data_IF_267420766793
#
_entry.id   IF_267420766793
#
_cell.length_a   1.000
_cell.length_b   1.000
_cell.length_c   1.000
_cell.angle_alpha   90.00
_cell.angle_beta   90.00
_cell.angle_gamma   90.00
#
_symmetry.space_group_name_H-M   'P 1'
#
loop_
_entity.id
_entity.type
_entity.pdbx_description
1 polymer ?
#
# COMPACT_ATOMS: atom_id res chain seq x y z
N UNK A 1 33.75 22.34 4.15
CA UNK A 1 33.39 23.86 3.93
C UNK A 1 32.39 23.70 2.34
N UNK A 2 33.36 23.87 1.53
CA UNK A 2 32.96 23.94 -0.28
C UNK A 2 32.07 22.93 -0.50
N UNK A 3 31.64 21.64 0.15
CA UNK A 3 30.96 20.82 -0.78
C UNK A 3 29.90 20.41 -1.09
N UNK A 4 29.38 21.48 -0.60
CA UNK A 4 27.73 21.85 -0.92
C UNK A 4 27.52 23.03 -1.45
N UNK A 5 28.55 23.64 -2.45
CA UNK A 5 28.69 25.28 -2.21
C UNK A 5 27.95 25.17 -3.73
N UNK A 6 27.58 24.00 -4.66
CA UNK A 6 26.62 23.99 -5.27
C UNK A 6 25.19 24.15 -5.32
N UNK A 7 24.54 24.25 -4.19
CA UNK A 7 23.19 24.03 -3.74
C UNK A 7 22.48 25.93 -3.82
N UNK A 8 24.38 26.47 -2.98
CA UNK A 8 23.87 27.97 -3.21
C UNK A 8 23.80 28.67 -5.03
N UNK A 9 24.82 28.19 -5.26
CA UNK A 9 24.56 28.12 -7.00
C UNK A 9 23.06 27.79 -7.37
N UNK A 10 22.55 26.57 -7.47
CA UNK A 10 21.31 26.45 -8.04
C UNK A 10 20.39 27.10 -7.34
N UNK A 11 20.15 27.21 -6.08
CA UNK A 11 19.30 28.29 -5.25
C UNK A 11 18.88 29.56 -5.91
N UNK A 12 20.49 30.03 -6.08
CA UNK A 12 20.30 31.35 -6.76
C UNK A 12 19.92 31.71 -7.98
N UNK A 13 20.50 30.53 -9.01
CA UNK A 13 19.98 31.03 -10.50
C UNK A 13 18.74 30.28 -10.84
N UNK A 14 18.05 29.58 -9.68
CA UNK A 14 16.62 28.90 -10.16
C UNK A 14 15.36 28.72 -9.11
N UNK A 15 15.68 29.44 -8.33
CA UNK A 15 15.03 29.74 -6.73
C UNK A 15 13.68 29.17 -7.27
N UNK A 16 12.60 28.76 -7.77
CA UNK A 16 11.20 28.44 -7.84
C UNK A 16 11.50 26.76 -8.17
N UNK A 17 12.09 26.51 -9.08
CA UNK A 17 12.80 25.13 -9.09
C UNK A 17 13.64 24.73 -8.13
N UNK A 18 13.83 25.19 -7.43
CA UNK A 18 15.18 24.88 -6.44
C UNK A 18 14.33 24.49 -5.37
N UNK A 19 13.37 25.32 -5.20
CA UNK A 19 12.58 25.35 -3.89
C UNK A 19 11.33 24.11 -4.49
N UNK A 20 11.07 23.57 -5.52
CA UNK A 20 10.22 22.44 -6.04
C UNK A 20 11.02 21.09 -5.90
N UNK A 21 12.42 21.49 -6.03
CA UNK A 21 13.32 20.32 -6.20
C UNK A 21 13.46 20.09 -4.75
N UNK A 22 13.05 20.62 -3.60
CA UNK A 22 13.79 20.73 -2.23
C UNK A 22 12.79 20.04 -1.38
N UNK A 23 11.49 20.80 -1.92
CA UNK A 23 9.95 20.14 -1.27
C UNK A 23 9.17 18.83 -1.78
N UNK A 24 9.71 18.79 -3.45
CA UNK A 24 9.15 17.72 -3.53
C UNK A 24 9.34 16.12 -2.46
N UNK A 25 8.65 15.12 -2.41
CA UNK A 25 9.10 13.88 -1.66
C UNK A 25 8.37 12.52 -2.61
N UNK A 26 9.38 12.59 -3.73
CA UNK A 26 8.88 11.23 -4.70
C UNK A 26 9.02 10.20 -4.23
N UNK A 27 8.46 8.99 -4.02
CA UNK A 27 8.70 7.79 -3.15
C UNK A 27 9.91 6.69 -4.10
N UNK A 28 11.06 6.78 -3.17
CA UNK A 28 12.15 6.35 -4.26
C UNK A 28 13.35 7.23 -5.02
N UNK A 29 13.11 8.25 -4.57
CA UNK A 29 14.12 9.26 -5.34
C UNK A 29 14.80 9.94 -4.34
N UNK A 30 16.14 9.72 -4.70
CA UNK A 30 16.94 11.03 -3.82
C UNK A 30 17.12 12.45 -4.25
N UNK A 31 17.73 12.82 -3.29
CA UNK A 31 17.81 14.42 -3.59
C UNK A 31 18.59 14.83 -4.61
N UNK A 32 19.93 14.02 -5.20
CA UNK A 32 20.62 13.65 -6.51
C UNK A 32 19.73 13.44 -7.81
N UNK A 33 18.92 12.46 -7.51
CA UNK A 33 17.86 11.97 -8.60
C UNK A 33 17.57 13.13 -9.06
N UNK A 34 16.50 13.63 -8.15
CA UNK A 34 15.27 14.84 -8.16
C UNK A 34 16.07 16.21 -8.97
N UNK A 35 17.35 16.17 -8.54
CA UNK A 35 18.23 17.46 -8.96
C UNK A 35 18.90 16.99 -10.69
N UNK A 36 19.24 16.20 -10.67
CA UNK A 36 19.52 15.40 -12.60
C UNK A 36 18.08 15.54 -13.16
N UNK A 37 17.16 15.19 -12.56
CA UNK A 37 15.39 15.35 -13.62
C UNK A 37 15.51 16.76 -13.87
N UNK A 38 15.53 17.96 -12.65
CA UNK A 38 15.60 18.89 -13.02
C UNK A 38 16.41 19.42 -13.84
N UNK A 39 17.42 19.17 -13.58
CA UNK A 39 18.82 20.40 -14.54
C UNK A 39 19.57 19.43 -15.24
N UNK A 40 19.49 18.16 -15.56
CA UNK A 40 20.83 16.99 -15.49
C UNK A 40 22.41 17.66 -15.42
N UNK A 41 22.26 17.98 -14.04
CA UNK A 41 23.28 17.60 -13.27
C UNK A 41 22.96 17.94 -12.06
N UNK A 42 23.77 17.76 -10.45
CA UNK A 42 23.55 17.94 -9.17
C UNK A 42 24.33 18.73 -8.52
N UNK A 43 23.94 19.25 -7.27
CA UNK A 43 24.93 20.18 -6.58
C UNK A 43 26.44 19.82 -6.67
N UNK A 44 26.91 18.73 -6.28
CA UNK A 44 28.52 18.08 -6.33
C UNK A 44 28.58 18.64 -7.48
N UNK A 45 28.51 17.96 -8.59
CA UNK A 45 28.65 18.55 -10.11
C UNK A 45 29.02 19.87 -10.25
N UNK A 46 27.92 20.97 -9.88
CA UNK A 46 27.91 22.05 -10.04
C UNK A 46 28.93 22.39 -9.41
N UNK A 47 28.63 22.29 -7.73
CA UNK A 47 29.99 22.68 -6.95
C UNK A 47 31.62 22.32 -7.68
N UNK A 48 31.78 21.44 -7.92
CA UNK A 48 33.28 20.91 -8.40
C UNK A 48 33.14 21.73 -9.86
N UNK A 49 32.52 22.01 -10.47
CA UNK A 49 33.05 23.12 -12.07
C UNK A 49 32.86 24.57 -11.14
N UNK A 50 32.32 24.81 -10.48
CA UNK A 50 32.80 26.34 -10.10
C UNK A 50 34.35 26.17 -9.46
N UNK A 51 34.33 25.35 -8.63
CA UNK A 51 35.94 25.29 -8.00
C UNK A 51 36.67 25.08 -9.31
N UNK A 52 36.85 24.21 -10.41
CA UNK A 52 37.70 24.43 -11.36
C UNK A 52 37.74 26.22 -11.69
N UNK A 53 36.59 26.26 -12.13
CA UNK A 53 36.89 27.63 -12.38
C UNK A 53 37.41 28.71 -11.91
N UNK A 54 37.03 28.64 -10.21
CA UNK A 54 38.39 29.58 -9.58
C UNK A 54 39.77 29.15 -9.32
N UNK A 55 39.75 28.07 -10.32
CA UNK A 55 41.45 27.64 -10.36
C UNK A 55 42.14 26.73 -8.91
N UNK A 56 40.98 26.03 -8.26
CA UNK A 56 41.63 25.10 -7.09
C UNK A 56 42.39 24.15 -7.79
N UNK A 57 43.08 23.46 -6.53
CA UNK A 57 43.59 22.13 -6.91
C UNK A 57 42.51 21.31 -6.90
N UNK A 58 43.26 20.13 -8.16
CA UNK A 58 42.24 19.35 -8.53
C UNK A 58 41.45 18.20 -7.77
N UNK A 59 42.63 17.86 -6.84
CA UNK A 59 42.14 16.74 -5.62
C UNK A 59 40.99 17.54 -5.00
N UNK A 60 41.06 18.61 -4.65
CA UNK A 60 39.88 19.34 -4.07
C UNK A 60 38.63 19.51 -4.70
N UNK A 61 38.71 19.69 -6.25
CA UNK A 61 37.49 20.15 -6.81
C UNK A 61 37.01 18.27 -7.22
N UNK A 62 37.65 17.06 -7.02
CA UNK A 62 37.50 16.12 -7.37
C UNK A 62 36.80 15.80 -6.32
N UNK A 63 37.43 15.97 -5.09
CA UNK A 63 36.72 15.74 -3.52
C UNK A 63 35.26 16.46 -3.49
N UNK A 64 35.06 17.69 -3.96
CA UNK A 64 34.03 18.14 -4.15
C UNK A 64 32.78 17.52 -4.85
N UNK A 65 33.23 17.07 -6.10
CA UNK A 65 32.17 16.28 -7.07
C UNK A 65 32.03 14.88 -6.88
N UNK A 66 32.55 14.05 -6.24
CA UNK A 66 32.27 12.91 -5.78
C UNK A 66 31.96 12.69 -4.17
N UNK A 67 32.24 13.81 -3.85
CA UNK A 67 31.48 13.27 -2.31
C UNK A 67 29.93 12.54 -2.18
N UNK A 68 29.04 12.24 -2.76
CA UNK A 68 28.09 11.18 -2.70
C UNK A 68 28.21 10.07 -3.44
N UNK A 69 29.73 9.89 -4.20
CA UNK A 69 29.24 9.24 -5.37
C UNK A 69 29.80 7.82 -4.23
N UNK A 70 29.06 6.56 -3.98
CA UNK A 70 29.59 5.27 -3.60
C UNK A 70 31.11 4.78 -3.97
N UNK A 71 31.88 4.40 -2.98
CA UNK A 71 33.17 4.14 -3.09
C UNK A 71 33.18 2.62 -3.64
N UNK A 72 34.50 1.66 -3.77
CA UNK A 72 34.40 0.06 -4.25
C UNK A 72 35.09 0.00 -2.70
N UNK A 73 34.91 -1.25 -2.42
CA UNK A 73 35.80 -1.97 -1.21
C UNK A 73 37.18 -2.01 -2.05
N UNK A 74 38.07 -1.52 -1.15
CA UNK A 74 39.35 -1.56 -1.51
C UNK A 74 40.17 -0.72 -2.39
N UNK A 75 38.84 0.51 -2.46
CA UNK A 75 39.39 1.82 -3.40
C UNK A 75 40.72 2.31 -2.50
N UNK A 76 41.77 2.13 -2.33
CA UNK A 76 42.99 2.91 -1.28
C UNK A 76 44.33 4.00 -1.99
N UNK A 77 43.66 4.02 -3.25
CA UNK A 77 44.54 5.40 -4.00
C UNK A 77 44.46 6.41 -3.41
N UNK A 78 45.76 7.02 -3.09
CA UNK A 78 45.96 8.50 -2.16
C UNK A 78 45.12 9.78 -3.06
N UNK A 79 44.83 9.44 -4.34
CA UNK A 79 43.81 10.47 -5.11
C UNK A 79 41.84 10.59 -5.04
N UNK A 80 41.98 8.93 -4.18
CA UNK A 80 40.57 8.81 -3.59
C UNK A 80 40.44 9.41 -2.37
N UNK A 81 41.27 9.15 -1.77
CA UNK A 81 41.43 9.86 0.46
C UNK A 81 41.35 11.25 0.10
N UNK A 82 40.92 12.09 -0.28
CA UNK A 82 40.35 13.35 0.31
C UNK A 82 38.61 13.46 -0.21
N UNK A 83 38.46 12.75 -1.09
CA UNK A 83 36.93 12.54 -1.73
C UNK A 83 36.23 11.45 -0.81
N UNK A 84 36.88 10.57 -0.51
CA UNK A 84 36.81 9.40 0.70
C UNK A 84 35.87 10.26 2.43
N UNK A 85 37.41 11.11 2.39
CA UNK A 85 37.31 11.85 3.67
C UNK A 85 35.82 12.99 3.40
N UNK A 86 35.65 13.41 2.74
CA UNK A 86 34.87 14.50 2.67
C UNK A 86 33.38 13.35 2.35
N UNK A 87 32.86 12.18 1.66
CA UNK A 87 32.35 11.86 1.90
C UNK A 87 31.71 11.39 3.16
N UNK A 88 32.67 10.83 3.90
CA UNK A 88 32.62 9.88 5.40
C UNK A 88 32.01 11.47 6.12
N UNK A 89 32.69 12.42 6.38
CA UNK A 89 32.51 13.89 6.97
C UNK A 89 30.41 14.36 6.91
N UNK A 90 30.57 14.15 4.78
CA UNK A 90 29.14 14.70 4.75
C UNK A 90 28.07 12.99 5.89
N UNK A 91 28.43 11.62 5.51
CA UNK A 91 27.63 11.20 6.03
C UNK A 91 27.60 11.13 7.64
N UNK A 92 28.54 11.92 8.50
CA UNK A 92 28.46 11.73 9.55
C UNK A 92 28.05 13.08 10.19
N UNK A 93 28.22 14.62 9.21
CA UNK A 93 27.45 15.45 9.38
C UNK A 93 25.84 15.65 10.05
N UNK A 94 25.26 14.61 9.04
CA UNK A 94 24.03 14.33 9.36
C UNK A 94 23.42 13.13 10.21
N UNK A 95 22.61 14.19 11.34
CA UNK A 95 21.57 13.34 12.20
C UNK A 95 20.78 13.40 11.55
N UNK A 96 20.48 13.17 10.27
CA UNK A 96 18.90 13.27 9.54
C UNK A 96 18.28 12.04 9.69
N UNK A 97 17.15 11.09 10.51
CA UNK A 97 16.77 10.28 10.22
C UNK A 97 15.17 10.60 9.98
N UNK A 98 15.13 11.90 9.88
CA UNK A 98 13.70 12.17 9.61
C UNK A 98 14.04 12.48 7.74
N UNK A 99 13.13 11.72 7.29
CA UNK A 99 12.95 11.99 5.47
C UNK A 99 13.65 11.11 4.47
N UNK A 100 14.20 10.23 5.02
CA UNK A 100 14.81 9.34 4.05
C UNK A 100 14.09 7.70 4.05
N UNK A 101 14.35 7.18 2.80
CA UNK A 101 13.60 6.25 2.21
C UNK A 101 14.61 4.65 3.05
N UNK A 102 13.75 3.69 3.63
CA UNK A 102 14.64 2.06 3.97
C UNK A 102 15.74 2.05 2.77
N UNK A 103 15.73 2.14 1.20
CA UNK A 103 16.31 1.73 0.56
C UNK A 103 17.84 2.65 0.67
N UNK A 104 17.38 4.00 0.78
CA UNK A 104 18.21 5.64 0.86
C UNK A 104 19.33 4.90 1.90
N UNK A 105 18.87 4.55 3.35
CA UNK A 105 19.30 4.58 4.40
C UNK A 105 20.35 3.04 4.38
N UNK A 106 19.90 2.17 4.18
CA UNK A 106 20.75 1.05 3.43
C UNK A 106 21.79 1.15 2.44
N UNK A 107 21.76 1.65 1.58
CA UNK A 107 22.98 2.31 0.41
C UNK A 107 23.71 3.14 1.97
N UNK A 108 23.51 4.09 1.98
CA UNK A 108 24.28 5.29 3.35
C UNK A 108 25.19 4.52 3.79
N UNK A 109 24.19 3.26 4.84
CA UNK A 109 24.93 2.47 5.84
C UNK A 109 26.45 1.77 5.07
N UNK A 110 26.06 0.76 4.10
CA UNK A 110 26.83 0.20 3.45
C UNK A 110 28.04 1.41 2.45
N UNK A 111 28.07 2.48 2.10
CA UNK A 111 28.88 3.26 1.42
C UNK A 111 29.75 3.68 2.67
N UNK A 112 29.09 3.62 4.03
CA UNK A 112 30.25 4.26 5.10
C UNK A 112 30.91 3.54 5.22
N UNK A 113 30.32 2.29 5.78
CA UNK A 113 31.37 0.66 5.95
C UNK A 113 32.21 0.82 5.02
N UNK A 114 32.09 0.56 3.79
CA UNK A 114 33.05 0.77 2.64
C UNK A 114 34.08 1.81 3.01
N UNK A 115 33.85 2.86 3.16
CA UNK A 115 35.05 4.59 2.79
C UNK A 115 35.68 3.95 4.84
N UNK A 116 34.85 4.00 6.02
CA UNK A 116 35.22 3.60 7.20
C UNK A 116 36.47 2.20 6.46
N UNK A 117 36.43 1.22 5.94
CA UNK A 117 37.15 0.17 5.58
C UNK A 117 38.53 0.55 4.65
N UNK A 118 37.70 1.30 3.66
CA UNK A 118 39.05 1.76 2.50
C UNK A 118 40.22 3.03 3.79
N UNK A 119 39.55 3.76 4.84
CA UNK A 119 40.41 4.72 5.15
C UNK A 119 41.31 4.00 6.55
N UNK A 120 40.69 2.46 6.68
CA UNK A 120 41.58 2.04 7.66
C UNK A 120 40.98 2.50 9.89
N UNK A 121 39.32 3.08 9.09
CA UNK A 121 39.11 3.40 10.37
C UNK A 121 38.25 2.58 10.95
N UNK A 122 37.88 2.18 12.22
CA UNK A 122 37.54 1.29 13.03
C UNK A 122 36.34 2.04 13.61
N UNK A 123 34.99 1.54 13.84
CA UNK A 123 34.19 2.14 14.62
C UNK A 123 34.39 3.11 15.86
N UNK A 124 35.14 2.37 16.49
CA UNK A 124 34.98 2.98 17.87
C UNK A 124 36.31 4.27 18.05
N UNK A 125 36.97 4.69 16.87
CA UNK A 125 37.78 5.55 16.31
C UNK A 125 36.77 6.60 16.02
N UNK A 126 35.61 6.12 14.99
CA UNK A 126 35.42 6.77 14.39
C UNK A 126 34.09 7.45 15.52
N UNK A 127 33.86 6.72 16.35
CA UNK A 127 32.63 7.32 17.75
C UNK A 127 33.29 8.56 18.30
N UNK A 128 35.15 8.13 18.75
CA UNK A 128 35.41 9.51 19.03
C UNK A 128 35.30 11.01 18.16
N UNK A 129 35.26 10.39 16.93
CA UNK A 129 35.28 11.98 16.34
C UNK A 129 33.79 12.50 15.92
N UNK A 130 32.64 11.36 16.62
CA UNK A 130 31.21 11.84 16.30
C UNK A 130 30.97 12.53 17.80
N UNK A 131 31.86 12.34 18.66
CA UNK A 131 31.94 12.66 19.92
C UNK A 131 32.00 14.22 20.06
N UNK A 132 33.09 14.47 19.73
CA UNK A 132 33.46 15.76 19.68
C UNK A 132 32.78 16.80 18.60
N UNK A 133 32.07 16.18 17.51
CA UNK A 133 31.72 16.88 16.25
C UNK A 133 30.92 18.19 16.40
N UNK A 134 29.72 17.83 17.58
CA UNK A 134 28.59 18.76 17.88
C UNK A 134 29.46 19.78 18.81
N UNK A 135 30.09 19.44 19.79
CA UNK A 135 31.21 20.95 20.18
C UNK A 135 31.54 21.49 19.75
N UNK A 136 32.56 20.85 18.21
CA UNK A 136 33.40 21.46 17.32
C UNK A 136 32.33 22.11 16.40
N UNK A 137 31.23 21.83 16.08
CA UNK A 137 30.10 22.47 15.14
C UNK A 137 29.93 23.98 16.13
N UNK A 138 29.69 23.75 17.00
CA UNK A 138 29.05 25.28 17.65
C UNK A 138 30.20 25.85 17.73
N UNK A 139 31.71 25.55 18.04
CA UNK A 139 32.46 26.53 18.36
C UNK A 139 32.97 27.00 16.74
N UNK A 140 33.19 26.32 15.86
CA UNK A 140 33.26 26.94 14.44
C UNK A 140 32.13 27.70 13.53
N UNK A 141 31.12 27.34 13.94
CA UNK A 141 29.97 28.43 13.59
C UNK A 141 30.13 29.55 13.91
N UNK A 142 30.27 29.88 15.52
CA UNK A 142 30.83 31.03 15.72
C UNK A 142 31.69 31.98 15.12
N UNK A 143 33.21 31.55 14.93
CA UNK A 143 34.01 31.97 14.38
C UNK A 143 33.48 32.56 12.85
N UNK A 144 32.75 31.67 12.18
CA UNK A 144 32.08 31.68 10.88
C UNK A 144 30.74 32.57 10.90
N UNK A 145 30.09 33.53 11.96
CA UNK A 145 29.26 34.30 12.89
C UNK A 145 27.68 33.92 12.23
N UNK A 146 27.91 32.20 11.97
CA UNK A 146 26.71 31.88 11.71
C UNK A 146 26.04 31.37 13.44
N UNK A 147 24.91 32.43 13.40
CA UNK A 147 24.22 31.64 14.90
C UNK A 147 23.29 30.48 13.85
N UNK A 148 23.53 29.64 15.32
CA UNK A 148 23.19 27.95 14.75
C UNK A 148 22.35 28.06 16.78
N UNK A 149 22.12 28.58 17.05
CA UNK A 149 21.93 28.98 18.80
C UNK A 149 23.26 28.05 20.31
N UNK A 150 22.49 28.18 21.23
CA UNK A 150 23.32 27.55 22.01
C UNK A 150 23.30 26.16 22.04
N UNK A 151 24.79 25.26 23.18
CA UNK A 151 24.29 23.70 22.80
C UNK A 151 22.63 23.35 23.57
N UNK A 152 22.15 24.48 24.75
CA UNK A 152 21.11 23.78 25.80
C UNK A 152 19.75 23.91 24.27
N UNK A 153 19.53 24.79 23.65
CA UNK A 153 18.52 25.20 22.44
C UNK A 153 18.56 24.41 21.64
N UNK A 154 20.01 23.79 20.91
CA UNK A 154 20.11 22.32 19.72
C UNK A 154 19.41 21.56 20.51
N UNK A 155 20.29 21.00 21.70
CA UNK A 155 19.47 20.05 22.60
C UNK A 155 18.28 19.89 22.73
N UNK A 156 17.28 20.81 23.40
CA UNK A 156 16.11 20.99 23.57
C UNK A 156 15.57 20.69 22.13
N UNK A 157 15.83 21.54 21.04
CA UNK A 157 15.14 20.96 19.56
C UNK A 157 15.26 19.57 18.97
N UNK A 158 16.56 19.22 19.26
CA UNK A 158 16.50 17.83 19.22
C UNK A 158 15.78 16.42 19.50
N UNK A 159 15.59 17.11 21.18
CA UNK A 159 14.78 16.47 21.81
C UNK A 159 13.49 16.24 21.74
N UNK A 160 13.01 17.94 21.23
CA UNK A 160 11.58 18.02 20.38
C UNK A 160 11.65 17.07 19.36
N UNK A 161 12.31 17.18 18.47
CA UNK A 161 12.02 16.73 16.97
C UNK A 161 12.03 14.82 17.12
N UNK A 162 12.83 14.13 18.55
CA UNK A 162 12.59 12.76 18.93
C UNK A 162 11.41 12.54 19.33
N UNK A 163 10.90 13.11 20.23
CA UNK A 163 9.30 13.16 20.28
C UNK A 163 8.47 13.10 20.16
N UNK A 164 8.51 14.10 18.76
CA UNK A 164 7.44 14.34 17.37
C UNK A 164 7.47 12.79 16.54
N UNK A 165 8.85 12.35 16.72
CA UNK A 165 9.16 11.00 16.22
C UNK A 165 8.70 9.44 16.76
N UNK A 166 8.64 9.79 17.98
CA UNK A 166 8.32 9.37 18.87
C UNK A 166 6.95 8.67 19.14
N UNK A 167 6.15 10.17 18.80
CA UNK A 167 4.40 10.22 18.69
C UNK A 167 3.96 9.43 17.47
N UNK A 168 5.30 9.80 16.51
CA UNK A 168 4.30 9.71 15.18
C UNK A 168 4.27 7.98 14.83
N UNK A 169 5.62 7.22 15.58
CA UNK A 169 5.94 5.90 15.18
C UNK A 169 4.43 4.62 16.28
N UNK A 170 3.90 5.73 17.73
CA UNK A 170 2.81 4.97 18.55
C UNK A 170 1.75 5.50 17.60
N UNK A 171 1.56 6.75 16.78
CA UNK A 171 -0.17 6.80 15.72
C UNK A 171 -0.02 5.57 14.86
N UNK A 172 1.15 5.59 14.31
CA UNK A 172 1.49 4.02 13.49
C UNK A 172 1.18 2.91 13.70
N UNK A 173 0.87 2.82 14.92
CA UNK A 173 0.99 1.21 15.45
C UNK A 173 -0.64 0.97 16.20
N UNK A 174 -1.07 2.17 16.74
CA UNK A 174 -2.34 2.26 16.93
C UNK A 174 -3.41 2.39 15.52
N UNK A 175 -3.20 2.73 14.64
CA UNK A 175 -3.67 2.79 12.73
C UNK A 175 -3.41 1.24 12.76
N UNK A 176 -2.58 0.83 12.97
CA UNK A 176 -1.95 -0.80 12.38
C UNK A 176 -2.83 -1.53 12.95
N UNK A 177 -3.06 -1.58 14.63
CA UNK A 177 -3.72 -2.43 15.21
C UNK A 177 -5.50 -1.96 14.84
N UNK A 178 -5.65 -0.94 14.58
CA UNK A 178 -7.11 -0.93 14.19
C UNK A 178 -7.41 -1.45 12.70
N UNK A 179 -6.98 -0.99 11.86
CA UNK A 179 -6.45 -1.75 10.62
C UNK A 179 -6.99 -3.18 10.63
N UNK A 180 -6.06 -3.95 11.77
CA UNK A 180 -5.85 -4.93 11.74
C UNK A 180 -7.29 -5.99 12.42
N UNK A 181 -8.11 -5.19 13.17
CA UNK A 181 -8.98 -5.21 13.81
C UNK A 181 -10.27 -5.30 12.58
N UNK A 182 -10.25 -4.19 11.73
CA UNK A 182 -11.35 -4.26 10.57
C UNK A 182 -10.89 -5.24 9.46
N UNK A 183 -9.39 -5.48 9.53
CA UNK A 183 -9.78 -6.75 8.69
C UNK A 183 -10.29 -8.22 8.72
N UNK A 184 -9.94 -8.72 10.39
CA UNK A 184 -10.70 -9.45 10.86
C UNK A 184 -12.08 -9.96 10.86
N UNK A 185 -12.79 -8.66 11.35
CA UNK A 185 -14.01 -8.30 11.31
C UNK A 185 -14.60 -8.76 9.99
N UNK A 186 -13.93 -8.14 8.04
CA UNK A 186 -14.52 -8.37 7.47
C UNK A 186 -13.94 -9.39 6.88
N UNK A 187 -13.03 -10.47 7.25
CA UNK A 187 -12.98 -11.96 7.37
C UNK A 187 -13.94 -12.90 7.70
N UNK A 188 -14.88 -12.48 9.14
CA UNK A 188 -15.12 -12.78 9.71
C UNK A 188 -16.96 -13.03 8.95
N UNK A 189 -17.44 -11.42 8.48
CA UNK A 189 -18.28 -11.78 7.74
C UNK A 189 -18.55 -12.19 6.27
N UNK A 190 -17.17 -12.03 5.63
CA UNK A 190 -17.20 -12.92 4.36
C UNK A 190 -17.20 -14.55 4.83
N UNK A 191 -16.44 -15.11 5.63
CA UNK A 191 -16.91 -16.49 6.20
C UNK A 191 -18.24 -17.12 6.27
N UNK A 192 -18.42 -16.11 7.01
CA UNK A 192 -20.24 -16.46 7.42
C UNK A 192 -20.85 -16.34 6.28
N UNK A 193 -21.02 -15.17 5.06
CA UNK A 193 -21.66 -15.60 3.97
C UNK A 193 -21.33 -16.79 3.37
N UNK A 194 -19.95 -17.13 2.48
CA UNK A 194 -19.46 -18.36 2.29
C UNK A 194 -20.24 -19.37 2.78
N UNK A 195 -20.50 -19.85 4.40
CA UNK A 195 -21.45 -20.77 4.76
C UNK A 195 -22.97 -20.64 4.17
N UNK A 196 -23.27 -19.54 4.18
CA UNK A 196 -24.65 -19.32 3.90
C UNK A 196 -24.85 -19.41 2.33
N UNK A 197 -24.10 -19.14 1.92
CA UNK A 197 -23.53 -19.67 0.39
C UNK A 197 -23.52 -21.23 0.39
N UNK A 198 -22.83 -21.84 0.57
CA UNK A 198 -22.31 -23.47 0.45
C UNK A 198 -23.63 -24.28 0.92
N UNK A 199 -24.81 -23.64 1.93
CA UNK A 199 -25.95 -24.27 2.32
C UNK A 199 -26.72 -23.99 1.51
N UNK A 200 -26.78 -22.73 0.90
CA UNK A 200 -27.99 -22.43 0.05
C UNK A 200 -28.17 -23.43 -1.70
N UNK A 201 -26.51 -23.46 -1.93
CA UNK A 201 -26.80 -24.32 -2.72
C UNK A 201 -26.52 -25.76 -3.20
N UNK A 202 -26.99 -26.22 -1.75
CA UNK A 202 -26.81 -27.39 -1.13
C UNK A 202 -28.64 -27.80 -0.97
N UNK A 203 -29.47 -26.92 -0.61
CA UNK A 203 -30.03 -26.61 -0.37
C UNK A 203 -31.37 -26.58 -2.11
N UNK A 204 -30.53 -25.68 -2.62
CA UNK A 204 -31.17 -25.32 -3.92
C UNK A 204 -30.82 -26.87 -4.45
N UNK A 205 -30.18 -27.88 -4.95
CA UNK A 205 -29.85 -29.02 -5.67
C UNK A 205 -30.75 -30.27 -4.65
N UNK A 206 -31.10 -29.85 -3.34
CA UNK A 206 -31.92 -31.02 -2.95
C UNK A 206 -33.40 -30.26 -3.15
N UNK A 207 -33.44 -29.43 -3.25
CA UNK A 207 -35.08 -29.23 -3.37
C UNK A 207 -35.17 -29.51 -5.27
N UNK A 208 -34.09 -29.14 -6.57
CA UNK A 208 -34.60 -29.96 -8.00
C UNK A 208 -34.54 -31.44 -7.77
N UNK A 209 -33.66 -31.95 -7.27
CA UNK A 209 -34.08 -33.33 -7.07
C UNK A 209 -35.72 -33.69 -7.07
N UNK A 210 -35.95 -33.42 -5.75
CA UNK A 210 -37.43 -33.37 -5.25
C UNK A 210 -38.00 -33.65 -6.22
N UNK A 211 -37.93 -31.75 -6.18
CA UNK A 211 -39.21 -31.10 -7.85
C UNK A 211 -38.89 -31.98 -8.94
N UNK A 212 -38.04 -32.62 -9.26
CA UNK A 212 -37.90 -33.24 -10.15
C UNK A 212 -38.70 -34.64 -10.26
N UNK A 213 -38.11 -35.47 -9.08
CA UNK A 213 -39.20 -37.06 -8.57
C UNK A 213 -40.52 -36.65 -8.75
N UNK A 214 -41.02 -35.47 -8.06
CA UNK A 214 -42.25 -35.58 -7.60
C UNK A 214 -42.88 -34.72 -9.56
N UNK A 215 -41.96 -34.49 -9.90
CA UNK A 215 -42.53 -33.78 -11.52
C UNK A 215 -43.04 -35.27 -12.50
N UNK A 216 -41.61 -36.13 -12.35
CA UNK A 216 -41.95 -37.59 -12.71
C UNK A 216 -43.19 -37.99 -12.36
N UNK A 217 -43.49 -38.58 -11.20
CA UNK A 217 -44.56 -39.19 -10.49
C UNK A 217 -45.62 -38.78 -11.16
N UNK A 218 -45.77 -37.42 -11.32
CA UNK A 218 -47.47 -36.85 -11.45
C UNK A 218 -47.29 -37.09 -13.07
N UNK A 219 -46.17 -36.68 -13.53
CA UNK A 219 -46.48 -36.60 -15.12
C UNK A 219 -47.05 -38.20 -15.40
N UNK A 220 -46.36 -39.40 -14.74
CA UNK A 220 -46.75 -40.92 -15.14
C UNK A 220 -47.97 -40.97 -14.80
N UNK A 221 -48.44 -40.64 -13.79
CA UNK A 221 -49.76 -40.36 -13.59
C UNK A 221 -51.14 -40.18 -14.54
N UNK A 222 -50.94 -38.45 -15.21
CA UNK A 222 -51.23 -37.99 -16.31
C UNK A 222 -51.41 -38.86 -17.54
N UNK A 223 -50.19 -39.34 -18.00
CA UNK A 223 -49.93 -40.69 -18.87
C UNK A 223 -50.95 -41.68 -18.92
N UNK A 224 -51.05 -42.09 -17.80
CA UNK A 224 -52.07 -43.66 -17.15
C UNK A 224 -53.63 -43.24 -16.69
N UNK A 225 -53.55 -41.51 -16.52
CA UNK A 225 -54.99 -41.12 -17.08
C UNK A 225 -55.49 -41.30 -18.83
N UNK A 226 -54.57 -40.54 -19.71
CA UNK A 226 -55.24 -40.13 -20.61
C UNK A 226 -54.82 -41.60 -21.44
N UNK A 227 -53.92 -42.71 -21.21
CA UNK A 227 -53.96 -44.20 -21.99
C UNK A 227 -55.32 -44.70 -21.32
N UNK A 228 -55.89 -44.31 -20.58
CA UNK A 228 -57.16 -45.12 -19.79
C UNK A 228 -56.30 -46.24 -18.64
N UNK A 229 -55.38 -46.42 -18.26
CA UNK A 229 -55.28 -46.77 -17.24
C UNK A 229 -55.76 -46.71 -16.25
N UNK A 230 -56.08 -45.44 -15.50
CA UNK A 230 -56.71 -45.31 -14.56
C UNK A 230 -58.19 -44.41 -14.69
N UNK A 231 -58.98 -45.01 -14.12
CA UNK A 231 -60.15 -43.98 -14.24
C UNK A 231 -60.65 -42.84 -13.57
N UNK A 232 -60.63 -41.68 -13.93
CA UNK A 232 -61.16 -40.61 -13.22
C UNK A 232 -62.45 -40.27 -14.21
N UNK A 233 -63.40 -40.41 -13.77
CA UNK A 233 -65.13 -40.15 -14.21
C UNK A 233 -65.09 -38.55 -13.33
N UNK A 234 -64.49 -37.80 -12.53
CA UNK A 234 -65.54 -36.56 -12.27
C UNK A 234 -64.00 -35.71 -12.72
N UNK A 235 -62.57 -36.30 -13.38
CA UNK A 235 -62.05 -35.38 -13.69
C UNK A 235 -61.08 -34.59 -12.08
N UNK A 236 -61.13 -35.24 -11.15
CA UNK A 236 -60.18 -34.97 -9.87
C UNK A 236 -58.97 -35.45 -9.60
N UNK A 237 -58.56 -36.39 -10.35
CA UNK A 237 -57.38 -36.91 -10.04
C UNK A 237 -56.33 -36.13 -11.25
N UNK A 238 -57.01 -35.86 -12.16
CA UNK A 238 -56.32 -34.97 -13.56
C UNK A 238 -56.05 -33.81 -13.22
N UNK A 239 -57.16 -33.13 -12.44
CA UNK A 239 -57.17 -31.60 -11.86
C UNK A 239 -56.30 -31.46 -11.14
N UNK A 240 -56.30 -32.71 -9.68
CA UNK A 240 -55.19 -32.32 -8.82
C UNK A 240 -53.45 -32.48 -9.46
N UNK A 241 -53.48 -33.34 -10.22
CA UNK A 241 -52.70 -33.57 -11.10
C UNK A 241 -51.34 -32.53 -11.89
N UNK A 242 -52.69 -31.73 -12.71
CA UNK A 242 -51.98 -30.57 -13.03
C UNK A 242 -51.94 -29.20 -11.95
N UNK A 243 -52.48 -29.50 -10.96
CA UNK A 243 -52.35 -28.10 -9.84
C UNK A 243 -51.21 -28.50 -9.07
N UNK A 244 -50.20 -29.86 -9.22
CA UNK A 244 -48.86 -30.42 -8.32
C UNK A 244 -48.15 -29.76 -9.44
N UNK A 245 -47.62 -29.78 -10.97
CA UNK A 245 -47.57 -29.84 -11.86
C UNK A 245 -46.95 -28.51 -12.12
N UNK A 246 -48.31 -27.38 -11.96
CA UNK A 246 -47.98 -25.99 -11.74
C UNK A 246 -47.48 -25.16 -10.63
N UNK A 247 -47.46 -26.23 -9.41
CA UNK A 247 -46.80 -25.78 -8.08
C UNK A 247 -45.75 -25.98 -8.39
N UNK A 248 -45.13 -27.57 -9.03
CA UNK A 248 -43.51 -28.01 -9.01
C UNK A 248 -42.87 -26.65 -10.00
N UNK A 249 -43.48 -26.11 -11.29
CA UNK A 249 -42.95 -25.36 -11.97
C UNK A 249 -42.84 -24.07 -11.28
N UNK A 250 -43.69 -23.37 -10.37
CA UNK A 250 -43.55 -22.65 -9.59
C UNK A 250 -42.48 -22.50 -8.47
N UNK A 251 -42.12 -23.89 -8.04
CA UNK A 251 -40.91 -23.87 -7.35
C UNK A 251 -39.41 -23.93 -8.02
N UNK A 252 -39.50 -25.03 -9.15
CA UNK A 252 -38.07 -24.58 -10.17
C UNK A 252 -37.70 -23.71 -9.74
N UNK A 253 -39.03 -22.28 -9.98
CA UNK A 253 -38.17 -21.02 -10.85
C UNK A 253 -38.17 -20.21 -9.32
N UNK A 254 -38.32 -20.51 -8.63
CA UNK A 254 -38.03 -20.05 -7.09
C UNK A 254 -36.34 -20.39 -6.52
N UNK A 255 -36.19 -21.90 -7.02
CA UNK A 255 -34.55 -22.01 -7.12
C UNK A 255 -34.02 -21.54 -7.95
N UNK A 256 -34.24 -21.14 -9.68
CA UNK A 256 -33.14 -20.61 -10.30
C UNK A 256 -33.10 -19.30 -9.67
N UNK A 257 -34.29 -18.85 -9.08
CA UNK A 257 -33.27 -17.53 -8.74
C UNK A 257 -32.52 -17.42 -7.28
N UNK A 258 -32.90 -18.38 -6.24
CA UNK A 258 -31.99 -18.57 -5.60
C UNK A 258 -30.32 -19.01 -6.12
N UNK A 259 -30.34 -19.50 -6.86
CA UNK A 259 -29.03 -19.88 -7.09
C UNK A 259 -28.50 -18.60 -7.97
N UNK A 260 -29.01 -17.81 -8.67
CA UNK A 260 -28.85 -16.47 -9.54
C UNK A 260 -28.03 -15.12 -7.56
N UNK A 261 -28.75 -15.52 -6.79
CA UNK A 261 -28.76 -15.20 -5.62
C UNK A 261 -27.22 -15.20 -5.27
N UNK A 262 -26.73 -16.75 -4.98
CA UNK A 262 -25.43 -17.08 -4.61
C UNK A 262 -24.55 -17.06 -5.56
N UNK A 263 -24.65 -16.82 -6.91
CA UNK A 263 -23.75 -16.68 -8.16
C UNK A 263 -22.89 -14.78 -7.80
N UNK A 264 -23.95 -14.09 -7.33
CA UNK A 264 -23.04 -12.32 -7.07
C UNK A 264 -22.58 -12.14 -6.68
N UNK A 265 -20.90 -12.37 -6.73
CA UNK A 265 -20.19 -12.00 -5.99
C UNK A 265 -19.45 -10.11 -6.11
N UNK A 266 -19.73 -9.64 -4.75
CA UNK A 266 -19.12 -8.43 -4.90
C UNK A 266 -19.69 -7.33 -5.45
N UNK A 267 -20.92 -7.28 -5.93
CA UNK A 267 -21.55 -6.47 -5.98
C UNK A 267 -22.15 -5.42 -4.59
N UNK A 268 -21.81 -4.05 -4.20
CA UNK A 268 -22.50 -3.72 -3.07
C UNK A 268 -23.70 -3.07 -3.55
N UNK A 269 -25.00 -4.34 -3.30
CA UNK A 269 -26.16 -4.30 -3.42
C UNK A 269 -26.86 -2.97 -2.49
N UNK A 270 -27.76 -2.00 -2.72
CA UNK A 270 -28.53 -1.58 -2.09
C UNK A 270 -29.53 -2.69 -1.01
N UNK A 271 -29.12 -2.94 -0.10
CA UNK A 271 -30.06 -4.20 0.39
C UNK A 271 -31.47 -4.71 0.27
N UNK A 272 -32.31 -2.95 0.64
CA UNK A 272 -33.42 -2.45 0.63
C UNK A 272 -34.39 -2.49 -0.65
N UNK A 273 -33.16 -2.17 -1.75
CA UNK A 273 -34.36 -1.88 -2.87
C UNK A 273 -34.30 -3.17 -3.84
N UNK A 274 -33.23 -3.88 -3.14
CA UNK A 274 -33.00 -5.13 -4.22
C UNK A 274 -34.18 -6.52 -3.28
N UNK A 275 -33.84 -6.31 -2.20
CA UNK A 275 -35.09 -7.04 -1.55
C UNK A 275 -36.39 -6.80 -2.19
N UNK A 276 -36.67 -5.44 -2.11
CA UNK A 276 -38.14 -5.30 -2.91
C UNK A 276 -38.41 -5.52 -3.45
N UNK A 277 -37.49 -5.36 -4.48
CA UNK A 277 -37.54 -5.83 -5.96
C UNK A 277 -37.50 -7.03 -6.21
N UNK A 278 -37.36 -8.35 -5.73
CA UNK A 278 -37.32 -9.74 -5.15
C UNK A 278 -38.86 -10.19 -4.46
N UNK A 279 -38.81 -9.66 -3.89
CA UNK A 279 -40.49 -9.65 -3.21
C UNK A 279 -41.26 -9.59 -4.47
N UNK A 280 -41.30 -8.50 -5.13
CA UNK A 280 -42.18 -8.48 -5.92
C UNK A 280 -42.21 -9.48 -7.36
N UNK A 281 -40.72 -9.53 -8.23
CA UNK A 281 -40.61 -10.65 -8.77
C UNK A 281 -41.07 -12.17 -8.25
N UNK A 282 -41.00 -12.29 -7.14
CA UNK A 282 -41.26 -13.26 -6.42
C UNK A 282 -43.24 -13.90 -6.44
N UNK A 283 -43.60 -12.61 -6.23
CA UNK A 283 -44.95 -12.76 -5.93
C UNK A 283 -45.75 -12.45 -7.20
N UNK A 284 -44.95 -11.67 -8.20
CA UNK A 284 -46.00 -11.71 -9.30
C UNK A 284 -45.89 -13.46 -10.06
N UNK A 285 -44.21 -13.66 -9.81
CA UNK A 285 -44.41 -15.33 -9.55
C UNK A 285 -44.93 -16.67 -9.33
N UNK A 286 -45.92 -16.39 -8.32
CA UNK A 286 -46.04 -17.41 -7.78
C UNK A 286 -48.01 -17.13 -7.30
N UNK A 287 -48.55 -16.03 -8.15
CA UNK A 287 -49.68 -15.53 -7.90
C UNK A 287 -50.89 -16.73 -8.80
N UNK A 288 -50.29 -17.92 -9.81
CA UNK A 288 -51.00 -18.15 -10.25
C UNK A 288 -51.50 -19.55 -9.65
N UNK A 289 -50.36 -20.09 -8.16
CA UNK A 289 -50.68 -21.14 -7.79
C UNK A 289 -50.84 -20.66 -6.55
N UNK A 290 -51.28 -19.43 -5.59
CA UNK A 290 -52.53 -19.09 -4.70
C UNK A 290 -54.35 -18.57 -5.22
N UNK A 291 -53.87 -18.57 -6.29
CA UNK A 291 -55.63 -18.31 -7.10
C UNK A 291 -56.12 -19.50 -7.18
N UNK A 292 -55.44 -20.79 -7.76
CA UNK A 292 -56.36 -21.86 -8.18
C UNK A 292 -56.16 -23.34 -6.97
N UNK A 293 -55.68 -22.84 -5.66
CA UNK A 293 -56.33 -23.18 -4.27
C UNK A 293 -57.28 -22.64 -3.66
N UNK A 294 -58.31 -22.08 -3.95
CA UNK A 294 -59.11 -21.66 -3.16
C UNK A 294 -60.23 -23.03 -3.92
N UNK A 295 -61.47 -23.17 -3.19
CA UNK A 295 -62.04 -24.49 -3.33
C UNK A 295 -63.05 -24.54 -4.78
#
# INVERSE_FOLDING_TARGET
LLHDIGLLILEQAYPDTFQTVRESKTRNESLLDREENAWGTNHARVGQFLLEQWRLPEIICESVGRHHVTFTVGATDEELLPGQIVALANLIACFRVSDMEIPEIEQRAENKAIILSNLGLDTARLSEVQKELFTRTVEESRFLEIDIGSPDELLAESNRLLFAQYAAVEKLLADRREMQRQVARSRLQRSSFDVLKVATEAYARYLTKASNAIYAQTDEVLHALDDGAIADPKGLVAHSARTILDTIAAIRTLILEMENLTGMEGTVIDDQQYLASLEKKLNEKLRPVTETAAP
#
